data_IF_857699490481
#
_entry.id   IF_857699490481
#
_cell.length_a   1.000
_cell.length_b   1.000
_cell.length_c   1.000
_cell.angle_alpha   90.00
_cell.angle_beta   90.00
_cell.angle_gamma   90.00
#
_symmetry.space_group_name_H-M   'P 1'
#
loop_
_entity.id
_entity.type
_entity.pdbx_description
1 polymer ?
#
# COMPACT_ATOMS: atom_id res chain seq x y z
N UNK A 1 -16.29 14.79 12.67
CA UNK A 1 -15.09 15.33 11.95
C UNK A 1 -14.84 15.08 10.23
N UNK A 2 -14.75 16.16 9.50
CA UNK A 2 -14.45 16.07 8.15
C UNK A 2 -13.83 14.75 7.71
N UNK A 3 -14.03 13.66 7.01
CA UNK A 3 -13.37 12.20 6.53
C UNK A 3 -11.76 13.03 6.27
N UNK A 4 -11.61 14.10 5.54
CA UNK A 4 -10.74 14.72 4.82
C UNK A 4 -9.73 15.18 6.38
N UNK A 5 -9.89 15.36 7.26
CA UNK A 5 -9.35 16.02 8.06
C UNK A 5 -8.71 14.17 8.93
N UNK A 6 -9.17 13.29 8.59
CA UNK A 6 -8.74 12.61 9.66
C UNK A 6 -7.53 11.69 8.76
N UNK A 7 -8.22 11.60 7.14
CA UNK A 7 -6.90 11.33 6.33
C UNK A 7 -5.82 12.26 6.25
N UNK A 8 -5.88 12.71 6.35
CA UNK A 8 -4.77 14.22 6.34
C UNK A 8 -3.81 13.78 8.07
N UNK A 9 -4.48 13.80 9.18
CA UNK A 9 -3.80 13.01 10.78
C UNK A 9 -3.52 12.08 10.10
N UNK A 10 -3.74 11.00 9.48
CA UNK A 10 -3.36 9.66 8.76
C UNK A 10 -1.82 9.82 8.15
N UNK A 11 -2.02 10.80 6.87
CA UNK A 11 -1.16 10.79 6.50
C UNK A 11 0.07 11.58 6.90
N UNK A 12 0.07 12.28 7.91
CA UNK A 12 0.76 13.28 8.92
C UNK A 12 1.45 11.95 10.17
N UNK A 13 0.68 11.28 10.53
CA UNK A 13 1.15 10.40 11.52
C UNK A 13 2.12 9.05 10.71
N UNK A 14 1.42 8.57 9.48
CA UNK A 14 2.24 7.47 8.98
C UNK A 14 3.61 7.94 8.71
N UNK A 15 3.42 9.49 8.47
CA UNK A 15 5.08 10.23 7.96
C UNK A 15 5.98 10.28 8.84
N UNK A 16 5.47 11.04 10.16
CA UNK A 16 6.53 11.02 11.22
C UNK A 16 6.61 9.73 12.08
N UNK A 17 6.06 8.25 12.03
CA UNK A 17 6.09 6.92 12.30
C UNK A 17 7.27 6.56 11.61
N UNK A 18 7.56 6.68 9.92
CA UNK A 18 8.46 6.21 9.12
C UNK A 18 9.36 7.09 9.15
N UNK A 19 9.52 8.47 9.49
CA UNK A 19 10.52 9.10 10.26
C UNK A 19 11.29 8.95 11.69
N UNK A 20 10.06 8.51 12.64
CA UNK A 20 10.98 8.06 13.53
C UNK A 20 11.82 6.33 13.79
N UNK A 21 10.77 5.75 12.98
CA UNK A 21 11.19 4.25 12.85
C UNK A 21 12.79 4.22 11.55
N UNK A 22 12.67 5.23 10.90
CA UNK A 22 13.81 5.69 10.47
C UNK A 22 15.49 6.17 10.36
N UNK A 23 14.82 6.79 11.45
CA UNK A 23 15.98 7.76 12.28
C UNK A 23 16.76 6.72 13.39
N UNK A 24 16.88 5.74 13.27
CA UNK A 24 17.50 4.98 14.15
C UNK A 24 18.90 4.84 13.54
N UNK A 25 19.16 5.35 12.54
CA UNK A 25 21.01 5.28 12.44
C UNK A 25 21.23 6.61 12.10
N UNK A 26 22.11 7.39 12.56
CA UNK A 26 22.82 8.64 13.07
C UNK A 26 22.16 9.58 11.78
N UNK A 27 21.39 10.72 11.67
CA UNK A 27 20.52 11.46 10.94
C UNK A 27 21.99 12.64 10.20
N UNK A 28 22.93 11.94 9.03
CA UNK A 28 23.16 13.03 8.15
C UNK A 28 21.85 13.94 7.86
N UNK A 29 22.74 15.22 7.76
CA UNK A 29 21.44 16.27 7.68
C UNK A 29 21.56 16.49 6.10
N UNK A 30 22.35 15.84 5.33
CA UNK A 30 22.59 15.40 3.76
C UNK A 30 21.13 14.49 3.34
N UNK A 31 21.09 13.08 3.92
CA UNK A 31 20.14 11.60 4.14
C UNK A 31 18.75 12.60 4.10
N UNK A 32 18.74 13.18 5.26
CA UNK A 32 17.50 13.66 5.81
C UNK A 32 17.04 14.91 4.42
N UNK A 33 17.83 16.06 4.35
CA UNK A 33 17.19 16.71 3.20
C UNK A 33 16.51 16.08 1.78
N UNK A 34 17.42 14.94 1.72
CA UNK A 34 17.30 14.01 0.32
C UNK A 34 15.80 13.71 0.65
N UNK A 35 15.22 13.29 1.85
CA UNK A 35 14.03 12.77 1.78
C UNK A 35 12.56 13.48 1.83
N UNK A 36 12.98 14.80 2.91
CA UNK A 36 12.28 16.05 2.72
C UNK A 36 12.01 16.73 0.77
N UNK A 37 13.28 16.78 0.25
CA UNK A 37 13.62 17.13 -1.08
C UNK A 37 12.49 16.22 -1.91
N UNK A 38 13.04 15.44 -1.97
CA UNK A 38 11.95 14.01 -2.69
C UNK A 38 10.64 13.84 -2.62
N UNK A 39 9.99 13.67 -0.91
CA UNK A 39 8.34 13.79 -0.39
C UNK A 39 7.89 15.14 -1.15
N UNK A 40 8.85 16.57 -0.85
CA UNK A 40 8.13 17.62 -1.49
C UNK A 40 7.80 17.72 -3.15
N UNK A 41 9.05 17.09 -4.13
CA UNK A 41 8.69 16.83 -5.30
C UNK A 41 7.31 16.36 -5.40
N UNK A 42 7.90 14.95 -4.62
CA UNK A 42 6.21 14.23 -5.18
C UNK A 42 5.04 14.75 -4.49
N UNK A 43 4.64 15.07 -3.26
CA UNK A 43 3.88 16.21 -3.27
C UNK A 43 3.18 17.70 -4.31
N UNK A 44 4.15 18.56 -4.16
CA UNK A 44 4.02 19.05 -5.69
C UNK A 44 3.18 18.53 -6.74
N UNK A 45 4.14 17.20 -7.06
CA UNK A 45 3.56 16.64 -8.89
C UNK A 45 1.87 15.91 -8.68
N UNK A 46 2.01 16.01 -7.03
CA UNK A 46 0.48 14.68 -6.89
C UNK A 46 -0.45 15.64 -6.92
N UNK A 47 0.27 16.99 -6.62
CA UNK A 47 -1.13 18.36 -6.18
C UNK A 47 -1.43 18.92 -7.34
N UNK A 48 -0.47 18.98 -8.44
CA UNK A 48 -0.96 19.43 -9.99
C UNK A 48 -1.67 18.16 -10.92
N UNK A 49 -1.52 17.45 -10.54
CA UNK A 49 -1.52 16.39 -11.49
C UNK A 49 -3.00 15.65 -11.18
N UNK A 50 -3.40 15.96 -9.63
CA UNK A 50 -4.64 15.37 -9.32
C UNK A 50 -5.95 16.25 -9.76
N UNK A 51 -6.27 17.24 -10.21
CA UNK A 51 -7.16 17.87 -10.37
C UNK A 51 -7.49 17.31 -12.26
N UNK A 52 -5.89 17.12 -12.69
CA UNK A 52 -6.04 16.07 -14.55
C UNK A 52 -6.47 15.38 -14.30
N UNK A 53 -6.11 14.14 -13.76
CA UNK A 53 -6.37 12.23 -13.39
C UNK A 53 -8.09 12.93 -13.02
N UNK A 54 -8.60 13.82 -12.21
CA UNK A 54 -9.67 14.04 -11.30
C UNK A 54 -10.64 14.17 -12.77
N UNK A 55 -10.72 14.94 -13.37
CA UNK A 55 -11.20 15.37 -14.92
C UNK A 55 -11.12 14.31 -15.49
N UNK A 56 -9.97 13.23 -15.70
CA UNK A 56 -9.68 12.35 -17.02
C UNK A 56 -10.81 11.18 -16.39
N UNK A 57 -11.02 10.62 -15.08
CA UNK A 57 -11.59 9.66 -14.70
C UNK A 57 -12.98 10.06 -14.10
N UNK A 58 -13.45 11.44 -14.69
CA UNK A 58 -14.90 12.35 -14.64
C UNK A 58 -15.81 11.49 -15.68
N UNK A 59 -14.65 11.22 -16.72
CA UNK A 59 -15.56 10.76 -18.01
C UNK A 59 -15.84 9.32 -18.10
N UNK A 60 -15.58 8.93 -17.02
CA UNK A 60 -15.70 7.19 -17.05
C UNK A 60 -16.91 6.57 -15.58
N UNK A 61 -17.43 5.66 -16.51
CA UNK A 61 -18.91 5.26 -15.74
C UNK A 61 -18.08 5.02 -14.48
N UNK A 62 -19.55 5.02 -13.52
CA UNK A 62 -19.22 4.64 -12.04
C UNK A 62 -19.27 3.25 -11.83
N UNK A 63 -19.61 2.64 -12.41
CA UNK A 63 -19.34 1.46 -12.20
C UNK A 63 -18.29 0.46 -12.90
N UNK A 64 -17.75 1.03 -13.78
CA UNK A 64 -16.88 0.59 -14.59
C UNK A 64 -15.29 1.03 -13.85
N UNK A 65 -15.11 2.31 -12.91
CA UNK A 65 -14.14 2.85 -11.80
C UNK A 65 -14.75 1.79 -10.85
N UNK A 66 -15.32 1.26 -10.38
CA UNK A 66 -15.75 0.37 -9.36
C UNK A 66 -14.89 -1.05 -9.82
N UNK A 67 -15.24 -1.58 -10.74
CA UNK A 67 -14.60 -2.76 -11.36
C UNK A 67 -13.24 -2.49 -11.61
N UNK A 68 -12.65 -1.74 -12.24
CA UNK A 68 -11.51 -1.25 -12.26
C UNK A 68 -10.40 -1.01 -10.90
N UNK A 69 -11.18 -0.27 -9.97
CA UNK A 69 -10.09 -0.48 -8.87
C UNK A 69 -9.95 -1.71 -7.90
N UNK A 70 -11.25 -2.16 -8.29
CA UNK A 70 -11.02 -3.85 -7.49
C UNK A 70 -10.02 -4.62 -8.49
N UNK A 71 -9.90 -4.11 -9.44
CA UNK A 71 -9.21 -5.25 -10.45
C UNK A 71 -7.27 -4.80 -9.61
N UNK A 72 -7.04 -3.60 -9.93
CA UNK A 72 -5.94 -2.99 -10.15
C UNK A 72 -5.50 -3.36 -7.93
N UNK A 73 -6.36 -2.97 -6.98
CA UNK A 73 -6.19 -3.98 -5.77
C UNK A 73 -5.74 -5.61 -5.66
N UNK A 74 -6.71 -6.23 -6.88
CA UNK A 74 -5.97 -7.55 -7.08
C UNK A 74 -4.69 -7.72 -7.85
N UNK A 75 -4.55 -6.88 -8.70
CA UNK A 75 -2.98 -6.96 -9.19
C UNK A 75 -1.91 -6.39 -8.21
N UNK A 76 -2.52 -5.14 -7.36
CA UNK A 76 -1.51 -5.22 -6.39
C UNK A 76 -0.90 -5.93 -5.51
N UNK A 77 -2.39 -6.44 -4.85
CA UNK A 77 -2.36 -7.95 -4.07
C UNK A 77 -1.08 -9.03 -4.66
N UNK A 78 -1.52 -9.87 -6.13
CA UNK A 78 -1.10 -10.70 -6.52
C UNK A 78 0.45 -10.58 -7.08
N UNK A 79 0.85 -9.13 -7.14
CA UNK A 79 1.96 -8.88 -7.98
C UNK A 79 3.35 -8.11 -6.55
N UNK A 80 2.69 -7.93 -5.59
CA UNK A 80 3.30 -7.74 -4.29
C UNK A 80 4.58 -8.57 -4.14
N UNK A 81 5.57 -8.38 -4.10
CA UNK A 81 6.86 -9.40 -3.66
C UNK A 81 6.91 -9.32 -2.25
N UNK A 82 6.12 -11.23 -2.18
CA UNK A 82 6.33 -11.60 -0.85
C UNK A 82 7.68 -12.56 -0.67
N UNK A 83 8.40 -12.37 -1.43
CA UNK A 83 10.22 -13.19 -1.51
C UNK A 83 11.05 -12.40 -1.02
N UNK A 84 10.80 -11.17 -0.43
CA UNK A 84 11.74 -10.06 0.41
C UNK A 84 11.35 -11.00 2.01
N UNK A 85 10.29 -11.54 2.01
CA UNK A 85 10.33 -12.12 3.44
C UNK A 85 11.53 -13.07 3.56
N UNK A 86 12.51 -13.95 3.18
CA UNK A 86 13.51 -14.77 3.43
C UNK A 86 14.60 -13.93 3.42
N UNK A 87 15.09 -14.53 4.93
CA UNK A 87 16.21 -13.49 5.08
C UNK A 87 17.39 -13.66 4.33
N UNK A 88 17.63 -14.52 3.37
CA UNK A 88 18.93 -14.28 2.17
C UNK A 88 18.70 -13.70 0.95
N UNK A 89 17.44 -13.15 0.58
CA UNK A 89 17.58 -12.67 -0.72
C UNK A 89 17.92 -11.24 -0.71
N UNK A 90 18.67 -11.07 -1.71
CA UNK A 90 19.34 -9.81 -2.61
C UNK A 90 17.95 -8.77 -2.93
N UNK A 91 17.90 -7.69 -2.49
CA UNK A 91 16.56 -7.21 -3.06
C UNK A 91 17.23 -6.64 -4.53
N UNK A 92 16.35 -6.88 -5.46
CA UNK A 92 16.42 -6.85 -6.65
C UNK A 92 15.91 -5.60 -7.24
N UNK A 93 16.20 -4.03 -7.40
CA UNK A 93 15.74 -3.08 -7.51
C UNK A 93 14.60 -3.31 -8.72
N UNK A 94 13.11 -2.71 -8.85
CA UNK A 94 12.54 -3.09 -9.42
C UNK A 94 11.17 -4.17 -9.54
N UNK A 95 11.03 -4.72 -8.73
CA UNK A 95 10.21 -5.75 -8.52
C UNK A 95 8.49 -5.49 -7.81
N UNK A 96 8.69 -4.55 -7.28
CA UNK A 96 7.44 -4.00 -7.01
C UNK A 96 6.73 -2.86 -7.45
N UNK A 97 7.59 -2.67 -8.23
CA UNK A 97 6.90 -1.14 -9.11
C UNK A 97 5.52 -1.23 -9.61
N UNK A 98 5.08 -2.77 -10.49
CA UNK A 98 4.11 -2.57 -10.98
C UNK A 98 2.93 -3.00 -9.65
N UNK A 99 3.45 -4.03 -8.49
CA UNK A 99 1.97 -3.59 -7.56
C UNK A 99 1.91 -2.04 -6.87
N UNK A 100 2.88 -1.16 -6.71
CA UNK A 100 3.43 0.16 -6.59
C UNK A 100 2.18 1.06 -7.31
N UNK A 101 2.86 0.76 -8.70
CA UNK A 101 1.47 1.76 -9.74
C UNK A 101 0.09 0.87 -10.10
N UNK A 102 -0.46 -0.13 -9.51
CA UNK A 102 -1.64 -0.86 -9.32
C UNK A 102 -2.05 -0.10 -8.21
N UNK A 103 -1.56 -0.25 -7.34
CA UNK A 103 -2.19 0.30 -6.37
C UNK A 103 -2.65 1.95 -6.53
N UNK A 104 -1.93 2.81 -7.20
CA UNK A 104 -1.46 3.91 -7.16
C UNK A 104 -3.18 4.09 -8.50
N UNK A 105 -3.29 3.59 -9.13
CA UNK A 105 -4.46 3.46 -10.22
C UNK A 105 -5.35 3.33 -9.37
N UNK A 106 -5.71 2.08 -8.78
CA UNK A 106 -6.82 2.15 -7.73
C UNK A 106 -7.15 3.22 -6.89
N UNK A 107 -6.35 3.57 -6.16
CA UNK A 107 -6.54 4.78 -5.13
C UNK A 107 -6.87 6.33 -6.27
N UNK A 108 -6.76 5.88 -7.18
CA UNK A 108 -6.91 7.29 -8.29
C UNK A 108 -8.59 7.22 -9.07
N UNK A 109 -8.62 5.82 -9.06
CA UNK A 109 -9.93 5.05 -9.58
C UNK A 109 -10.82 5.70 -8.35
N UNK A 110 -10.71 5.20 -7.19
CA UNK A 110 -11.26 5.67 -6.12
C UNK A 110 -11.78 7.25 -5.79
N UNK A 111 -10.82 8.36 -5.85
CA UNK A 111 -10.61 9.47 -5.82
C UNK A 111 -11.11 10.17 -7.07
N UNK A 112 -11.21 9.63 -7.81
CA UNK A 112 -11.91 10.16 -8.92
C UNK A 112 -13.20 10.77 -8.93
N UNK A 113 -14.21 9.91 -8.01
CA UNK A 113 -16.11 10.22 -7.70
C UNK A 113 -16.13 11.11 -6.23
N UNK A 114 -14.84 11.39 -5.80
CA UNK A 114 -15.08 12.69 -4.71
C UNK A 114 -14.86 14.30 -5.09
N UNK A 115 -15.85 14.29 -4.30
CA UNK A 115 -16.91 16.06 -5.30
C UNK A 115 -15.95 17.13 -5.28
N UNK A 116 -14.97 17.19 -4.58
CA UNK A 116 -13.78 18.53 -4.58
C UNK A 116 -12.39 17.52 -4.65
N UNK A 117 -11.56 18.59 -5.63
CA UNK A 117 -10.67 18.12 -5.74
C UNK A 117 -9.67 18.14 -4.49
N UNK A 118 -9.50 18.76 -3.82
CA UNK A 118 -9.04 18.71 -2.32
C UNK A 118 -9.26 17.14 -1.62
N UNK A 119 -10.02 16.39 -1.86
CA UNK A 119 -10.67 15.39 -1.45
C UNK A 119 -9.74 14.73 -2.10
N UNK A 120 -9.74 14.71 -3.37
CA UNK A 120 -8.77 13.54 -4.00
C UNK A 120 -7.64 13.36 -3.87
N UNK A 121 -6.89 14.94 -3.64
CA UNK A 121 -5.65 14.98 -3.10
C UNK A 121 -5.08 14.28 -1.63
N UNK A 122 -5.98 14.52 -1.16
CA UNK A 122 -5.76 13.84 0.34
C UNK A 122 -5.88 12.50 0.28
N UNK A 123 -6.72 11.89 -0.31
CA UNK A 123 -7.03 10.29 -1.03
C UNK A 123 -5.65 9.75 -1.48
N UNK A 124 -5.23 10.46 -2.34
CA UNK A 124 -4.19 10.03 -3.26
C UNK A 124 -3.00 9.82 -2.54
N UNK A 125 -2.72 11.28 -2.22
CA UNK A 125 -1.48 11.15 -0.87
C UNK A 125 -1.50 10.24 0.57
N UNK A 126 -2.96 9.77 0.68
CA UNK A 126 -3.35 9.12 1.85
C UNK A 126 -2.92 7.30 1.66
N UNK A 127 -3.09 6.89 0.05
CA UNK A 127 -2.89 6.01 -0.82
C UNK A 127 -1.77 6.04 -1.19
N UNK A 128 -0.65 6.96 -1.13
CA UNK A 128 0.96 6.93 -1.66
C UNK A 128 1.48 6.65 -0.34
N UNK A 129 1.16 6.91 0.95
CA UNK A 129 1.66 6.60 1.96
C UNK A 129 1.37 5.22 2.35
N UNK A 130 -0.17 4.94 2.21
CA UNK A 130 0.03 3.68 2.82
C UNK A 130 0.73 2.71 1.65
N UNK A 131 0.84 3.15 0.56
CA UNK A 131 1.07 1.85 -0.58
C UNK A 131 2.87 1.88 -0.53
N UNK A 132 3.12 3.29 -0.49
CA UNK A 132 4.89 3.26 -0.42
C UNK A 132 5.52 3.17 1.18
N UNK A 133 4.84 3.83 1.76
CA UNK A 133 5.72 3.85 3.07
C UNK A 133 5.44 2.48 4.00
N UNK A 134 4.19 1.69 3.71
CA UNK A 134 3.73 0.50 4.38
C UNK A 134 4.83 -0.85 4.23
N UNK A 135 5.44 -0.92 2.77
CA UNK A 135 5.90 -2.17 2.86
C UNK A 135 7.66 -1.69 3.83
N UNK A 136 7.78 -0.33 3.33
CA UNK A 136 9.38 -0.38 3.89
C UNK A 136 9.38 -0.12 5.82
N UNK A 137 8.10 0.33 6.03
CA UNK A 137 8.14 0.16 7.51
C UNK A 137 7.64 -1.23 8.51
N UNK A 138 7.09 -2.35 7.52
CA UNK A 138 6.65 -3.02 7.68
C UNK A 138 8.39 -3.96 7.75
N UNK A 139 9.32 -3.87 6.66
CA UNK A 139 10.44 -4.32 7.06
C UNK A 139 11.64 -3.77 7.98
N UNK A 140 11.60 -2.43 7.96
CA UNK A 140 12.14 -2.08 9.13
C UNK A 140 12.20 -2.42 10.25
N UNK A 141 10.08 -3.22 10.66
CA UNK A 141 9.84 -3.31 12.32
C UNK A 141 10.71 -4.82 12.01
N UNK A 142 10.36 -5.58 10.59
CA UNK A 142 10.90 -6.82 10.74
C UNK A 142 12.04 -7.28 10.76
N UNK A 143 12.85 -6.39 10.32
CA UNK A 143 14.45 -6.48 11.02
C UNK A 143 14.74 -5.87 12.36
N UNK A 144 14.13 -5.32 12.93
CA UNK A 144 14.58 -5.08 14.27
C UNK A 144 13.79 -5.95 15.77
N UNK A 145 12.58 -6.34 15.40
CA UNK A 145 12.14 -6.56 16.41
C UNK A 145 11.47 -8.21 15.86
N UNK A 146 11.85 -8.57 14.94
CA UNK A 146 11.91 -10.43 14.02
C UNK A 146 10.43 -10.50 13.65
N UNK A 147 10.12 -11.87 13.64
CA UNK A 147 8.70 -12.18 13.31
C UNK A 147 7.50 -12.15 14.45
N UNK A 148 7.74 -11.61 16.08
CA UNK A 148 6.69 -11.24 16.79
C UNK A 148 6.35 -9.72 16.44
N UNK A 149 7.26 -8.96 16.08
CA UNK A 149 6.69 -7.53 15.34
C UNK A 149 5.98 -7.72 14.00
N UNK A 150 6.32 -8.60 13.28
CA UNK A 150 5.50 -8.64 11.94
C UNK A 150 3.96 -9.27 12.10
N UNK A 151 4.28 -10.16 12.99
CA UNK A 151 2.63 -10.02 13.91
C UNK A 151 2.14 -9.38 14.58
N UNK A 152 2.80 -8.31 15.30
CA UNK A 152 2.11 -7.66 16.07
C UNK A 152 1.27 -6.22 15.48
N UNK A 153 2.13 -6.01 14.21
CA UNK A 153 2.00 -5.04 12.81
C UNK A 153 0.39 -5.75 12.21
N UNK A 154 0.15 -7.04 11.67
CA UNK A 154 -0.69 -7.53 10.80
C UNK A 154 -1.94 -7.73 11.95
N UNK A 155 -1.68 -7.62 13.18
CA UNK A 155 -2.73 -7.56 14.46
C UNK A 155 -3.29 -6.31 14.14
N UNK A 156 -2.47 -5.07 14.28
CA UNK A 156 -2.32 -4.06 14.11
C UNK A 156 -2.99 -3.58 13.37
N UNK A 157 -2.89 -3.89 12.23
CA UNK A 157 -3.69 -3.14 10.60
C UNK A 157 -5.16 -3.97 10.81
N UNK A 158 -5.01 -5.46 11.20
CA UNK A 158 -6.62 -6.12 11.63
C UNK A 158 -7.21 -5.63 12.20
N UNK A 159 -7.26 -5.17 13.74
CA UNK A 159 -7.84 -3.96 14.21
C UNK A 159 -8.10 -2.67 13.56
N UNK A 160 -6.98 -2.15 13.11
CA UNK A 160 -7.20 -0.78 12.66
C UNK A 160 -8.40 -0.96 11.32
N UNK A 161 -8.22 -1.75 10.75
CA UNK A 161 -9.43 -1.63 9.54
C UNK A 161 -10.69 -2.12 10.25
N UNK A 162 -10.66 -2.94 11.20
CA UNK A 162 -12.62 -3.24 11.81
C UNK A 162 -12.79 -2.00 12.31
N UNK A 163 -12.07 -1.20 13.21
CA UNK A 163 -12.63 -0.34 14.07
C UNK A 163 -12.96 0.91 12.69
N UNK A 164 -12.40 1.04 11.95
CA UNK A 164 -12.68 2.31 10.69
C UNK A 164 -13.84 1.79 9.83
N UNK A 165 -13.89 0.63 9.47
CA UNK A 165 -15.26 0.50 9.31
C UNK A 165 -16.44 0.29 10.16
N UNK A 166 -16.33 -0.16 11.53
CA UNK A 166 -17.12 -0.17 12.24
C UNK A 166 -18.56 1.15 12.12
N UNK A 167 -18.40 2.36 12.20
CA UNK A 167 -19.08 3.44 11.86
C UNK A 167 -19.97 3.19 10.67
N UNK A 168 -19.31 2.83 9.25
CA UNK A 168 -20.18 2.26 8.05
C UNK A 168 -21.21 1.52 8.32
N UNK A 169 -20.61 0.39 8.84
CA UNK A 169 -21.57 -0.80 8.66
C UNK A 169 -22.80 -0.76 10.10
N UNK A 170 -22.64 0.13 11.26
CA UNK A 170 -23.58 0.19 12.68
C UNK A 170 -24.49 1.57 11.94
N UNK A 171 -23.84 2.56 11.33
CA UNK A 171 -24.61 3.91 11.27
C UNK A 171 -25.52 3.76 9.61
N UNK A 172 -25.39 3.62 8.55
CA UNK A 172 -25.72 3.16 7.51
C UNK A 172 -26.37 2.42 6.88
N UNK A 173 -26.06 0.62 7.24
CA UNK A 173 -26.30 -0.39 6.51
C UNK A 173 -27.93 -0.29 7.37
N UNK A 174 -28.87 -1.37 6.56
CA UNK A 174 -30.41 -1.90 7.12
C UNK A 174 -29.91 -3.30 8.08
N UNK A 175 -30.82 -3.56 9.10
CA UNK A 175 -30.14 -4.40 10.36
C UNK A 175 -30.39 -5.37 9.82
N UNK A 176 -31.09 -6.61 8.36
CA UNK A 176 -30.45 -7.55 8.07
C UNK A 176 -29.34 -7.63 7.37
N UNK A 177 -28.70 -6.52 6.92
CA UNK A 177 -27.33 -7.02 6.11
C UNK A 177 -26.14 -6.85 7.19
N UNK A 178 -26.36 -6.13 8.35
CA UNK A 178 -25.23 -6.04 9.36
C UNK A 178 -24.53 -7.49 9.67
N UNK A 179 -24.90 -8.05 9.64
CA UNK A 179 -23.90 -9.54 9.81
C UNK A 179 -23.62 -9.69 8.65
N UNK A 180 -24.19 -10.08 7.30
CA UNK A 180 -23.76 -10.55 6.75
C UNK A 180 -22.34 -9.61 6.03
N UNK A 181 -22.37 -8.23 5.92
CA UNK A 181 -21.50 -7.25 5.48
C UNK A 181 -20.35 -7.55 6.67
N UNK A 182 -20.63 -7.51 7.96
CA UNK A 182 -19.45 -8.29 9.08
C UNK A 182 -18.65 -9.37 9.07
N UNK A 183 -19.20 -10.66 8.59
CA UNK A 183 -18.73 -12.07 8.35
C UNK A 183 -18.50 -11.48 6.87
N UNK A 184 -18.67 -10.77 5.66
CA UNK A 184 -17.97 -11.14 4.44
C UNK A 184 -16.60 -10.18 4.40
N UNK A 185 -16.67 -9.02 5.31
CA UNK A 185 -15.39 -8.58 5.86
C UNK A 185 -14.70 -9.44 6.17
N UNK A 186 -14.66 -9.95 8.14
CA UNK A 186 -14.00 -10.65 8.53
C UNK A 186 -13.29 -11.71 7.67
N UNK A 187 -14.28 -12.79 6.62
CA UNK A 187 -13.60 -13.81 5.86
C UNK A 187 -12.73 -12.84 4.73
N UNK A 188 -12.81 -11.78 4.21
CA UNK A 188 -11.98 -11.07 3.20
C UNK A 188 -10.64 -10.91 3.85
N UNK A 189 -10.94 -10.45 5.00
CA UNK A 189 -9.75 -10.20 5.83
C UNK A 189 -8.41 -10.86 6.33
N UNK A 190 -9.50 -12.05 6.34
CA UNK A 190 -8.37 -13.81 6.69
C UNK A 190 -8.00 -14.00 5.01
N UNK A 191 -8.39 -14.06 4.52
CA UNK A 191 -8.23 -14.58 3.36
C UNK A 191 -7.26 -13.83 2.38
N UNK A 192 -7.26 -12.13 3.08
CA UNK A 192 -5.91 -11.22 1.75
C UNK A 192 -4.60 -11.04 2.92
N UNK A 193 -4.95 -11.73 4.30
CA UNK A 193 -3.44 -11.53 5.11
C UNK A 193 -3.19 -12.82 5.61
N UNK A 194 -3.45 -14.07 5.29
CA UNK A 194 -2.95 -15.39 5.87
C UNK A 194 -3.08 -16.10 4.53
N UNK A 195 -4.22 -16.79 3.65
CA UNK A 195 -4.83 -17.36 2.51
C UNK A 195 -3.70 -16.96 1.35
N UNK A 196 -4.13 -15.64 0.95
CA UNK A 196 -3.23 -14.96 -0.09
C UNK A 196 -1.32 -15.14 0.39
N UNK A 197 -1.13 -14.62 0.84
CA UNK A 197 0.26 -14.41 0.72
C UNK A 197 0.64 -15.91 1.33
N UNK A 198 -0.01 -16.61 1.76
CA UNK A 198 0.35 -18.46 1.68
C UNK A 198 0.58 -18.98 0.44
N UNK A 199 -0.55 -18.50 -0.46
CA UNK A 199 -0.76 -19.64 -1.41
C UNK A 199 0.14 -18.82 -2.64
N UNK A 200 0.64 -17.54 -2.77
CA UNK A 200 1.35 -16.44 -3.68
C UNK A 200 3.24 -17.16 -3.41
N UNK A 201 3.28 -16.98 -1.84
CA UNK A 201 4.43 -17.61 -1.59
C UNK A 201 5.33 -19.46 -2.13
N UNK A 202 3.88 -19.59 -2.29
CA UNK A 202 4.05 -21.25 -2.50
C UNK A 202 4.28 -21.52 -4.32
N UNK A 203 3.60 -19.81 -4.93
CA UNK A 203 3.26 -20.05 -6.61
C UNK A 203 4.84 -19.67 -6.83
N UNK A 204 5.44 -18.63 -5.95
CA UNK A 204 6.74 -17.77 -6.67
C UNK A 204 7.88 -19.18 -5.90
N UNK A 205 7.57 -19.84 -5.55
CA UNK A 205 8.52 -21.45 -5.15
C UNK A 205 8.33 -21.88 -6.67
N UNK A 206 7.08 -22.10 -7.42
CA UNK A 206 7.29 -22.94 -8.59
C UNK A 206 7.96 -21.97 -9.82
N UNK A 207 8.19 -20.78 -10.07
CA UNK A 207 8.44 -20.02 -10.50
C UNK A 207 9.91 -20.22 -10.75
N UNK A 208 10.24 -21.37 -11.92
CA UNK A 208 11.54 -21.60 -12.30
C UNK A 208 12.46 -20.41 -12.99
N UNK A 209 13.32 -19.98 -13.00
CA UNK A 209 14.11 -19.44 -13.48
C UNK A 209 14.71 -19.81 -14.51
N UNK A 210 14.40 -19.52 -15.79
CA UNK A 210 14.92 -19.80 -16.72
C UNK A 210 16.13 -19.21 -17.54
N UNK A 211 17.29 -19.97 -16.52
CA UNK A 211 18.84 -19.34 -17.02
C UNK A 211 18.36 -19.43 -18.97
N UNK A 212 18.30 -18.10 -19.14
CA UNK A 212 18.76 -17.95 -20.88
C UNK A 212 20.34 -18.35 -21.09
N UNK A 213 20.40 -18.29 -22.36
CA UNK A 213 22.24 -18.41 -22.82
C UNK A 213 22.56 -17.19 -22.63
N UNK A 214 22.14 -16.14 -22.13
CA UNK A 214 21.90 -14.15 -21.97
C UNK A 214 22.70 -14.44 -20.20
N UNK A 215 22.48 -15.16 -19.46
CA UNK A 215 22.39 -14.74 -18.19
C UNK A 215 23.92 -14.33 -17.50
N UNK A 216 23.62 -13.41 -16.30
CA UNK A 216 25.09 -12.21 -16.19
C UNK A 216 26.06 -12.94 -15.82
N UNK A 217 27.25 -12.13 -16.44
CA UNK A 217 28.45 -12.71 -16.41
C UNK A 217 28.87 -12.27 -14.58
N UNK A 218 29.96 -13.75 -14.71
CA UNK A 218 30.24 -14.39 -13.40
C UNK A 218 31.40 -13.39 -13.74
N UNK A 219 31.40 -13.15 -12.46
CA UNK A 219 32.87 -11.91 -12.33
C UNK A 219 33.88 -13.00 -11.14
N UNK A 220 34.72 -13.68 -12.20
CA UNK A 220 35.85 -14.60 -11.39
C UNK A 220 36.80 -12.98 -10.83
N UNK A 221 36.85 -13.63 -9.86
CA UNK A 221 38.02 -13.50 -9.03
C UNK A 221 39.12 -13.97 -8.93
N UNK A 222 40.60 -13.55 -9.88
CA UNK A 222 41.70 -14.04 -10.03
C UNK A 222 42.37 -13.84 -8.35
#
# INVERSE_FOLDING_TARGET
MPASTVLMFFVTTGYLLFWFFGTSEQVNLQRALFHIRTGLVIFTFSLILAPILHSLLATVSTDSIYAMAGLFFLVNWACTDYTTQLADYAYEPGSNTTAFSSSLLAALCLASRLPTPYHTFVLIAAGTVLFALWPSLVQVIRVRAGKAGQLCLTLFAFLFSNTFLWPIVYHEAPMEYKVLISIANLTLIVLINFIGPWVLVRMQRIKRNIHGPWDEAVVQQS
#
